data_IF_372160001299
#
_entry.id   IF_372160001299
#
_cell.length_a   1.000
_cell.length_b   1.000
_cell.length_c   1.000
_cell.angle_alpha   90.00
_cell.angle_beta   90.00
_cell.angle_gamma   90.00
#
_symmetry.space_group_name_H-M   'P 1'
#
loop_
_entity.id
_entity.type
_entity.pdbx_description
1 polymer ?
#
# COMPACT_ATOMS: atom_id res chain seq x y z
N UNK A 1 -17.32 -10.18 -18.87
CA UNK A 1 -17.35 -9.66 -18.27
C UNK A 1 -16.48 -8.36 -17.62
N UNK A 2 -17.22 -6.97 -17.99
CA UNK A 2 -16.70 -5.73 -18.07
C UNK A 2 -16.64 -5.71 -16.51
N UNK A 3 -15.02 -5.66 -15.73
CA UNK A 3 -14.87 -5.11 -14.28
C UNK A 3 -14.62 -3.46 -14.47
N UNK A 4 -15.39 -2.74 -14.07
CA UNK A 4 -15.24 -1.29 -13.66
C UNK A 4 -15.73 -1.10 -11.99
N UNK A 5 -14.35 -0.97 -11.16
CA UNK A 5 -14.23 -0.14 -10.15
C UNK A 5 -14.80 1.06 -10.17
N UNK A 6 -16.14 1.49 -9.78
CA UNK A 6 -16.26 2.98 -9.25
C UNK A 6 -15.29 3.82 -8.21
N UNK A 7 -14.93 4.81 -8.56
CA UNK A 7 -14.48 5.46 -7.29
C UNK A 7 -15.29 5.90 -6.57
N UNK A 8 -16.11 6.03 -6.49
CA UNK A 8 -17.30 5.89 -4.99
C UNK A 8 -17.20 4.66 -4.16
N UNK A 9 -16.61 3.70 -4.89
CA UNK A 9 -17.10 2.22 -4.69
C UNK A 9 -15.25 1.83 -3.54
N UNK A 10 -14.71 2.83 -3.67
CA UNK A 10 -12.89 2.64 -3.14
C UNK A 10 -12.32 2.43 -1.81
N UNK A 11 -12.71 1.55 -1.68
CA UNK A 11 -11.88 1.02 0.11
C UNK A 11 -10.61 0.50 0.24
N UNK A 12 -9.36 1.90 0.54
CA UNK A 12 -8.27 1.68 -0.17
C UNK A 12 -7.29 1.33 1.27
N UNK A 13 -6.55 0.44 0.99
CA UNK A 13 -5.43 -0.11 1.62
C UNK A 13 -4.55 0.44 1.43
N UNK A 14 -3.38 1.37 2.57
CA UNK A 14 -1.92 1.60 1.78
C UNK A 14 -1.31 0.93 3.07
N UNK A 15 -0.43 0.41 2.36
CA UNK A 15 0.61 -0.60 2.60
C UNK A 15 2.08 0.16 2.95
N UNK A 16 2.38 0.10 4.16
CA UNK A 16 3.60 0.73 4.63
C UNK A 16 3.07 2.56 4.85
N UNK A 17 3.49 2.48 5.80
CA UNK A 17 3.13 3.63 6.63
C UNK A 17 4.46 4.63 6.94
N UNK A 18 5.13 4.91 6.15
CA UNK A 18 7.05 5.79 6.22
C UNK A 18 6.46 7.14 5.57
N UNK A 19 7.48 7.44 4.93
CA UNK A 19 7.50 8.69 4.44
C UNK A 19 6.58 9.29 3.12
N UNK A 20 6.53 8.08 2.52
CA UNK A 20 5.47 8.06 1.23
C UNK A 20 4.22 8.08 2.42
N UNK A 21 3.73 6.24 2.57
CA UNK A 21 2.60 5.81 2.59
C UNK A 21 1.93 6.81 3.58
N UNK A 22 2.74 7.30 4.89
CA UNK A 22 1.67 7.66 5.68
C UNK A 22 0.86 9.43 5.29
N UNK A 23 1.71 10.40 4.22
CA UNK A 23 1.12 11.19 3.92
C UNK A 23 -0.21 10.94 3.13
N UNK A 24 0.45 9.79 1.60
CA UNK A 24 -0.70 9.19 0.76
C UNK A 24 -1.83 8.79 1.82
N UNK A 25 -2.03 8.30 2.46
CA UNK A 25 -2.88 7.85 3.43
C UNK A 25 -3.69 8.76 4.06
N UNK A 26 -3.31 10.12 4.60
CA UNK A 26 -3.87 10.57 5.46
C UNK A 26 -4.44 11.80 3.75
N UNK A 27 -4.19 11.49 2.81
CA UNK A 27 -4.60 12.62 1.79
C UNK A 27 -5.54 11.49 1.65
N UNK A 28 -5.60 10.49 1.10
CA UNK A 28 -6.97 9.31 0.67
C UNK A 28 -7.76 9.34 1.78
N UNK A 29 -7.53 9.03 2.89
CA UNK A 29 -8.87 9.07 4.12
C UNK A 29 -9.31 10.14 4.25
N UNK A 30 -9.08 11.43 4.09
CA UNK A 30 -9.97 12.15 3.87
C UNK A 30 -10.94 12.53 3.06
N UNK A 31 -10.94 12.00 1.48
CA UNK A 31 -11.81 11.51 0.89
C UNK A 31 -12.78 9.74 0.45
N UNK A 32 -11.98 9.13 1.12
CA UNK A 32 -12.31 7.49 0.91
C UNK A 32 -12.09 6.47 2.37
N UNK A 33 -12.79 5.91 2.82
CA UNK A 33 -12.33 4.80 3.41
C UNK A 33 -11.26 4.41 3.23
N UNK A 34 -10.13 4.55 4.06
CA UNK A 34 -8.97 3.93 4.37
C UNK A 34 -8.09 3.34 5.22
N UNK A 35 -7.56 2.01 5.36
CA UNK A 35 -7.07 1.59 6.51
C UNK A 35 -5.38 1.62 5.75
N UNK A 36 -4.67 2.39 6.70
CA UNK A 36 -2.94 2.63 6.58
C UNK A 36 -2.31 1.58 7.36
N UNK A 37 -2.05 0.30 6.97
CA UNK A 37 -1.55 -1.10 7.57
C UNK A 37 0.30 -0.82 7.80
N UNK A 38 0.82 -1.08 8.71
CA UNK A 38 2.26 -1.31 8.63
C UNK A 38 2.06 -2.43 9.19
N UNK A 39 3.24 -3.26 9.46
CA UNK A 39 3.33 -4.94 10.19
C UNK A 39 3.97 -4.26 11.17
N UNK A 40 4.45 -2.76 11.28
CA UNK A 40 5.47 -2.96 12.85
C UNK A 40 3.87 -2.15 13.71
N UNK A 41 4.01 -3.04 14.39
CA UNK A 41 2.64 -2.51 15.83
C UNK A 41 2.72 -1.44 16.74
N UNK A 42 4.04 -1.22 16.57
CA UNK A 42 4.47 0.16 17.57
C UNK A 42 4.73 1.55 16.22
N UNK A 43 4.47 1.16 15.16
CA UNK A 43 4.47 2.15 14.17
C UNK A 43 2.54 2.91 14.13
N UNK A 44 1.97 1.50 14.23
CA UNK A 44 0.53 1.48 14.55
C UNK A 44 0.05 2.33 15.43
N UNK A 45 0.70 1.75 16.47
CA UNK A 45 -0.13 2.23 18.17
C UNK A 45 0.55 3.82 18.04
N UNK A 46 1.40 4.34 17.87
CA UNK A 46 1.76 5.83 17.57
C UNK A 46 0.97 6.19 16.71
N UNK A 47 0.77 6.46 15.49
CA UNK A 47 -0.33 6.67 14.92
C UNK A 47 -1.76 7.01 15.30
N UNK A 48 -1.95 5.86 16.20
CA UNK A 48 -3.52 6.15 16.86
C UNK A 48 -3.65 6.48 17.98
N UNK A 49 -2.12 6.91 18.16
CA UNK A 49 -2.33 8.09 19.62
C UNK A 49 -2.31 9.60 18.78
N UNK A 50 -2.02 9.80 17.61
CA UNK A 50 -2.33 10.53 17.06
C UNK A 50 -0.79 11.63 17.07
N UNK A 51 0.23 10.49 16.68
CA UNK A 51 1.63 11.51 16.98
C UNK A 51 2.37 10.46 15.91
N UNK A 52 2.92 11.09 15.22
CA UNK A 52 4.15 10.69 13.72
C UNK A 52 5.40 11.48 14.44
N UNK A 53 6.63 10.08 14.60
CA UNK A 53 7.71 9.78 14.92
C UNK A 53 8.49 10.43 13.78
N UNK A 54 8.43 10.24 12.48
CA UNK A 54 8.66 10.24 10.88
C UNK A 54 9.10 12.16 10.57
N UNK A 55 7.71 12.78 11.45
CA UNK A 55 7.35 14.60 11.61
C UNK A 55 7.03 14.87 9.66
N UNK A 56 6.63 14.04 9.16
CA UNK A 56 5.60 14.61 8.21
C UNK A 56 4.45 14.76 8.10
N UNK A 57 3.84 14.56 9.34
CA UNK A 57 2.60 15.02 9.57
C UNK A 57 2.46 15.25 11.36
N UNK A 58 1.56 16.58 11.31
CA UNK A 58 1.45 17.40 12.85
C UNK A 58 0.02 16.15 12.93
N UNK A 59 -0.11 16.65 14.26
CA UNK A 59 -1.51 16.11 15.24
C UNK A 59 -2.91 16.50 14.32
N UNK A 60 -2.94 18.08 14.00
CA UNK A 60 -3.87 18.13 13.39
C UNK A 60 -4.12 17.69 11.85
N UNK A 61 -3.04 17.14 10.57
CA UNK A 61 -2.76 17.15 9.98
C UNK A 61 -3.66 15.19 9.69
N UNK A 62 -3.18 14.67 11.18
CA UNK A 62 -3.44 13.47 11.33
C UNK A 62 -5.05 13.46 11.54
N UNK A 63 -5.50 14.13 12.11
CA UNK A 63 -6.67 14.50 12.98
C UNK A 63 -8.20 14.36 11.99
N UNK A 64 -6.92 15.86 10.70
CA UNK A 64 -8.02 15.73 9.37
C UNK A 64 -8.59 14.90 8.98
N UNK A 65 -7.98 13.11 8.79
CA UNK A 65 -8.25 12.05 7.64
C UNK A 65 -9.44 11.58 8.49
N UNK A 66 -10.31 11.96 8.42
CA UNK A 66 -11.25 11.05 9.24
C UNK A 66 -11.88 9.40 8.79
N UNK A 67 -11.61 10.00 7.49
CA UNK A 67 -12.20 8.41 7.11
C UNK A 67 -10.85 7.40 7.18
N UNK A 68 -9.53 7.81 7.53
CA UNK A 68 -8.52 6.63 7.70
C UNK A 68 -8.84 6.23 9.16
N UNK A 69 -7.98 4.85 9.15
CA UNK A 69 -7.89 4.03 10.61
C UNK A 69 -6.63 3.53 10.16
N UNK A 70 -5.94 3.11 11.13
CA UNK A 70 -4.60 2.31 11.26
C UNK A 70 -5.12 0.98 11.62
N UNK A 71 -3.89 0.08 11.36
CA UNK A 71 -3.81 -1.62 11.71
C UNK A 71 -2.80 -2.27 11.65
N UNK A 72 -1.73 -3.21 12.52
CA UNK A 72 -1.35 -3.86 12.12
C UNK A 72 -1.65 -5.56 11.76
N UNK A 73 -3.58 -5.56 11.54
CA UNK A 73 -3.59 -7.16 11.65
C UNK A 73 -3.92 -7.08 9.87
N UNK A 74 -3.10 -7.51 9.10
CA UNK A 74 -3.77 -7.72 7.71
C UNK A 74 -4.98 -8.90 7.17
N UNK A 75 -5.57 -9.37 8.28
CA UNK A 75 -7.25 -9.93 7.95
C UNK A 75 -8.02 -8.63 7.66
N UNK A 76 -7.63 -7.43 8.45
CA UNK A 76 -8.74 -5.91 7.85
C UNK A 76 -8.27 -5.54 6.68
N UNK A 77 -7.20 -6.26 5.66
CA UNK A 77 -6.82 -5.84 4.20
C UNK A 77 -8.55 -6.11 3.45
N UNK A 78 -9.01 -7.41 3.73
CA UNK A 78 -9.63 -7.83 2.94
C UNK A 78 -11.24 -6.93 2.75
N UNK A 79 -11.51 -6.08 3.57
CA UNK A 79 -12.14 -5.17 3.45
C UNK A 79 -11.83 -4.33 2.61
N UNK A 80 -10.38 -4.03 2.09
CA UNK A 80 -10.36 -3.13 0.88
C UNK A 80 -10.90 -3.31 -0.73
N UNK A 81 -10.39 -3.17 -1.52
CA UNK A 81 -10.61 -3.12 -2.83
C UNK A 81 -9.71 -2.13 -3.35
N UNK A 82 -8.68 -1.84 -3.27
CA UNK A 82 -7.68 -0.78 -3.66
C UNK A 82 -6.75 -0.72 -2.84
N UNK A 83 -5.73 -1.46 -2.92
CA UNK A 83 -4.28 -1.71 -2.31
C UNK A 83 -3.23 -0.54 -2.87
N UNK A 84 -2.66 0.47 -1.79
CA UNK A 84 -1.16 1.32 -2.48
C UNK A 84 -0.18 0.74 -1.65
N UNK A 85 0.97 0.02 -2.14
CA UNK A 85 1.87 -0.77 -1.61
C UNK A 85 3.14 0.83 -1.76
N UNK A 86 3.36 1.00 -0.51
CA UNK A 86 4.24 2.43 -0.20
C UNK A 86 5.44 1.72 0.49
N UNK A 87 6.06 0.38 0.62
CA UNK A 87 6.81 0.08 1.21
C UNK A 87 8.05 0.32 0.70
N UNK A 88 9.17 0.66 1.49
CA UNK A 88 10.68 1.36 1.16
C UNK A 88 11.49 -0.01 0.16
N UNK A 89 11.78 0.60 -0.81
CA UNK A 89 13.11 -0.59 -1.80
C UNK A 89 14.76 0.13 -1.23
N UNK A 90 15.25 -0.64 -0.05
CA UNK A 90 16.35 -0.11 0.49
C UNK A 90 17.42 -0.58 -0.51
N UNK A 91 18.71 -0.35 -0.72
CA UNK A 91 19.78 -0.86 -1.79
C UNK A 91 20.62 -1.56 -0.60
N UNK A 92 20.80 -2.45 -1.51
CA UNK A 92 21.90 -3.07 -0.48
C UNK A 92 23.50 -3.22 -0.57
N UNK A 93 24.49 -3.66 0.00
CA UNK A 93 25.58 -3.18 -0.18
C UNK A 93 26.52 -2.99 -1.28
N UNK A 94 25.37 -4.26 -2.15
CA UNK A 94 26.26 -4.02 -3.57
C UNK A 94 25.15 -3.40 -4.55
N UNK A 95 24.77 -2.45 -4.26
CA UNK A 95 24.24 -1.69 -4.85
C UNK A 95 23.08 -1.58 -5.76
N UNK A 96 22.32 -3.45 -5.36
CA UNK A 96 21.25 -3.91 -5.66
C UNK A 96 19.79 -2.99 -5.22
N UNK A 97 18.54 -3.29 -5.27
CA UNK A 97 17.36 -2.82 -4.70
C UNK A 97 17.06 -4.15 -4.08
N UNK A 98 16.99 -4.01 -2.76
CA UNK A 98 15.91 -4.95 -2.26
C UNK A 98 14.81 -4.92 -2.25
N UNK A 99 14.30 -6.15 -3.40
CA UNK A 99 12.98 -6.44 -3.29
C UNK A 99 12.01 -7.53 -2.85
N UNK A 100 12.46 -7.80 -1.45
CA UNK A 100 12.05 -8.59 -0.39
C UNK A 100 10.98 -7.43 0.37
N UNK A 101 10.84 -6.26 0.68
CA UNK A 101 9.78 -5.72 1.46
C UNK A 101 8.55 -5.46 0.35
N UNK A 102 8.55 -5.67 -1.10
CA UNK A 102 7.54 -5.37 -2.07
C UNK A 102 7.51 -6.68 -2.35
N UNK A 103 8.30 -8.04 -1.96
CA UNK A 103 7.73 -9.03 -2.00
C UNK A 103 6.84 -9.88 -0.74
N UNK A 104 7.39 -9.25 0.32
CA UNK A 104 6.38 -9.54 1.41
C UNK A 104 4.96 -8.81 1.40
N UNK A 105 5.24 -7.58 1.16
CA UNK A 105 3.73 -6.64 1.09
C UNK A 105 2.84 -7.18 -0.10
N UNK A 106 3.19 -7.76 -1.45
CA UNK A 106 2.50 -8.68 -2.32
C UNK A 106 1.78 -9.64 -1.79
N UNK A 107 2.46 -10.93 -1.32
CA UNK A 107 2.12 -11.79 -0.45
C UNK A 107 1.00 -11.84 0.63
N UNK A 108 1.37 -10.58 1.88
CA UNK A 108 0.17 -10.22 1.98
C UNK A 108 -0.97 -9.63 1.62
N UNK A 109 -0.67 -9.19 0.53
CA UNK A 109 -2.01 -8.21 -0.31
C UNK A 109 -2.88 -9.99 -1.18
N UNK A 110 -1.85 -10.55 -1.31
CA UNK A 110 -2.68 -11.96 -2.10
C UNK A 110 -3.59 -12.51 -1.53
N UNK A 111 -3.26 -12.71 0.03
CA UNK A 111 -4.44 -13.68 1.16
C UNK A 111 -5.74 -12.71 1.15
N UNK A 112 -5.46 -11.24 0.95
CA UNK A 112 -6.93 -10.54 1.08
C UNK A 112 -7.25 -10.28 -0.42
N UNK A 113 -6.61 -10.58 -1.75
CA UNK A 113 -7.42 -10.45 -2.94
C UNK A 113 -8.36 -11.11 -3.36
N UNK A 114 -9.26 -9.91 -4.02
CA UNK A 114 -10.79 -10.53 -3.94
C UNK A 114 -10.60 -10.15 -5.74
N UNK A 115 -11.94 -11.01 -6.52
CA UNK A 115 -11.78 -10.50 -7.87
C UNK A 115 -12.06 -8.99 -8.04
N UNK A 116 -11.22 -8.57 -9.09
CA UNK A 116 -11.70 -7.34 -9.08
C UNK A 116 -10.92 -6.04 -8.48
N UNK A 117 -10.05 -6.31 -7.38
CA UNK A 117 -9.05 -5.89 -6.44
C UNK A 117 -8.10 -5.20 -7.79
N UNK A 118 -7.61 -4.25 -7.17
CA UNK A 118 -6.76 -2.85 -7.78
C UNK A 118 -5.36 -3.31 -6.70
N UNK A 119 -4.08 -3.31 -7.70
CA UNK A 119 -2.92 -3.11 -6.61
C UNK A 119 -2.17 -1.96 -7.01
N UNK A 120 -1.86 -1.12 -6.66
CA UNK A 120 -0.67 -0.03 -7.34
C UNK A 120 0.29 0.16 -6.42
N UNK A 121 1.16 -0.22 -7.33
CA UNK A 121 2.96 -0.04 -6.40
C UNK A 121 3.52 1.18 -6.46
N UNK A 122 3.60 1.89 -6.00
CA UNK A 122 3.97 3.57 -5.59
C UNK A 122 5.63 3.67 -5.75
N UNK A 123 5.93 2.48 -5.05
CA UNK A 123 7.67 1.86 -4.50
C UNK A 123 8.58 2.53 -5.67
N UNK A 124 9.67 3.08 -5.19
CA UNK A 124 10.59 3.53 -6.31
C UNK A 124 11.05 2.27 -6.89
N UNK A 125 11.16 1.45 -7.91
CA UNK A 125 11.92 0.15 -8.78
C UNK A 125 12.10 0.53 -9.93
N UNK A 126 13.10 -0.46 -10.86
CA UNK A 126 13.21 -0.39 -12.20
C UNK A 126 12.21 -0.75 -12.80
N UNK A 127 12.44 -0.56 -14.10
CA UNK A 127 11.09 -0.08 -15.14
C UNK A 127 10.96 -2.10 -15.08
N UNK A 128 9.63 -2.81 -15.43
CA UNK A 128 9.35 -4.06 -15.28
C UNK A 128 9.02 -4.87 -13.99
N UNK A 129 9.66 -4.58 -12.63
CA UNK A 129 9.59 -4.65 -11.38
C UNK A 129 8.45 -5.25 -11.27
N UNK A 130 7.18 -4.74 -11.20
CA UNK A 130 5.72 -4.92 -10.80
C UNK A 130 5.73 -6.16 -11.69
N UNK A 131 5.50 -6.39 -12.96
CA UNK A 131 5.25 -7.27 -13.68
C UNK A 131 6.41 -8.39 -13.23
N UNK A 132 7.30 -8.25 -13.52
CA UNK A 132 8.50 -9.17 -13.25
C UNK A 132 8.72 -10.41 -12.09
N UNK A 133 8.55 -9.37 -11.21
CA UNK A 133 8.41 -9.80 -9.51
C UNK A 133 7.48 -9.98 -9.01
N UNK A 134 6.24 -8.48 -8.59
CA UNK A 134 5.10 -8.69 -8.34
C UNK A 134 3.73 -9.59 -8.26
N UNK A 135 3.50 -9.29 -9.72
CA UNK A 135 2.42 -9.67 -10.19
C UNK A 135 2.76 -11.35 -10.35
N UNK A 136 3.76 -12.56 -10.37
CA UNK A 136 3.78 -13.32 -10.03
C UNK A 136 3.51 -14.12 -8.68
N UNK A 137 4.04 -13.37 -8.17
CA UNK A 137 3.64 -13.50 -6.39
C UNK A 137 2.08 -13.14 -5.84
N UNK A 138 2.21 -12.03 -6.59
CA UNK A 138 0.41 -11.84 -6.62
C UNK A 138 -0.53 -13.53 -6.72
N UNK A 139 -0.11 -13.76 -8.21
CA UNK A 139 -0.63 -14.80 -9.28
C UNK A 139 -0.74 -16.17 -7.88
N UNK A 140 0.31 -16.56 -7.51
CA UNK A 140 0.91 -17.68 -7.14
C UNK A 140 0.32 -17.79 -5.73
N UNK A 141 0.14 -16.16 -4.86
CA UNK A 141 -0.54 -16.66 -3.40
C UNK A 141 -2.40 -16.14 -3.42
N UNK A 142 -2.30 -15.79 -4.55
CA UNK A 142 -3.96 -15.33 -4.50
C UNK A 142 -4.94 -16.45 -5.51
N UNK A 143 -4.09 -17.05 -6.12
CA UNK A 143 -4.82 -18.21 -7.11
C UNK A 143 -5.37 -17.43 -7.92
N UNK A 144 -5.67 -16.10 -8.52
CA UNK A 144 -5.94 -15.25 -9.21
C UNK A 144 -5.17 -14.93 -10.35
N UNK A 145 -5.73 -14.66 -11.52
CA UNK A 145 -4.28 -14.48 -12.56
C UNK A 145 -4.72 -12.80 -13.12
N UNK A 146 -3.70 -12.43 -13.47
CA UNK A 146 -3.05 -10.99 -13.50
C UNK A 146 -4.44 -10.09 -15.20
N UNK A 147 -4.80 -9.45 -14.47
CA UNK A 147 -5.66 -8.79 -16.11
C UNK A 147 -7.31 -9.86 -16.35
N UNK A 148 -7.08 -10.78 -15.49
CA UNK A 148 -8.99 -11.01 -15.44
C UNK A 148 -9.39 -11.12 -13.98
N UNK A 149 -8.78 -11.61 -12.89
CA UNK A 149 -8.73 -11.74 -11.62
C UNK A 149 -8.47 -10.61 -10.63
N UNK A 150 -7.49 -9.68 -11.06
CA UNK A 150 -7.09 -8.06 -10.24
C UNK A 150 -6.56 -7.89 -11.86
N UNK A 151 -6.38 -6.43 -10.75
CA UNK A 151 -5.75 -5.52 -12.02
C UNK A 151 -4.19 -4.62 -11.16
N UNK A 152 -3.34 -4.21 -11.83
CA UNK A 152 -2.13 -3.86 -11.50
C UNK A 152 -1.84 -2.42 -11.64
N UNK A 153 -1.60 -1.63 -11.33
CA UNK A 153 -0.84 0.05 -11.39
C UNK A 153 0.43 -0.10 -10.48
N UNK A 154 1.68 0.71 -11.68
CA UNK A 154 2.24 1.39 -11.17
C UNK A 154 2.36 2.93 -10.62
N UNK A 155 2.82 3.69 -10.13
CA UNK A 155 2.75 4.99 -9.51
C UNK A 155 4.40 5.45 -8.80
N UNK A 156 5.44 5.64 -10.27
CA UNK A 156 6.47 6.23 -9.54
C UNK A 156 6.50 6.96 -9.13
N UNK A 157 6.40 6.89 -7.37
CA UNK A 157 7.28 7.75 -6.42
C UNK A 157 8.79 8.57 -7.04
N UNK A 158 8.17 10.31 -7.32
CA UNK A 158 9.50 11.34 -7.66
C UNK A 158 9.42 11.66 -6.38
N UNK A 159 10.17 11.70 -4.97
CA UNK A 159 10.53 12.65 -4.58
C UNK A 159 12.01 12.66 -4.59
N UNK A 160 12.28 13.93 -4.76
CA UNK A 160 14.14 14.33 -5.10
C UNK A 160 14.13 15.17 -3.45
N UNK A 161 15.07 14.34 -2.63
CA UNK A 161 15.11 15.03 -1.49
C UNK A 161 16.26 15.85 -1.72
N UNK A 162 15.94 17.36 -1.76
CA UNK A 162 16.91 18.32 -2.05
C UNK A 162 17.72 18.82 -1.04
#
# INVERSE_FOLDING_TARGET
MSFSLHIQDARIGVIGLGYVGLPLAVALGREFPTLGYDRNSARVAELQAGHDATGEMDAAELASAKKLRYGADAAALKDCNVYIVAVPTPVTPHKMPDLSPLVSASETIAAALKHGDVVIYESTVYPGATEEVCVPVLERFSGKKFNAGFFCGYSPERINPG
#
